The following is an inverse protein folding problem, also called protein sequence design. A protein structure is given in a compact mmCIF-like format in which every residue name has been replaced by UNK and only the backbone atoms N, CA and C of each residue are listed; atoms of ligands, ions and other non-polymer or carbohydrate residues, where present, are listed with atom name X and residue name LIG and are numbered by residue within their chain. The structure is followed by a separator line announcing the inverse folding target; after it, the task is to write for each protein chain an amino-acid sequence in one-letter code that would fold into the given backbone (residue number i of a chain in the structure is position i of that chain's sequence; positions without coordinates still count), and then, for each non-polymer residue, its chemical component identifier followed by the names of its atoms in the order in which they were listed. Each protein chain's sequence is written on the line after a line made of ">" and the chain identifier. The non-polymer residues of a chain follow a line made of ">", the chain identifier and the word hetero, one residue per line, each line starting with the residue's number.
data_IF_480076687231
#
_entry.id   IF_480076687231
#
_cell.length_a   1.000
_cell.length_b   1.000
_cell.length_c   1.000
_cell.angle_alpha   90.00
_cell.angle_beta   90.00
_cell.angle_gamma   90.00
#
_symmetry.space_group_name_H-M   'P 1'
#
loop_
_entity.id
_entity.type
_entity.pdbx_description
1 polymer ?
#
# COMPACT_ATOMS: atom_id res chain seq x y z
N UNK A 1 -21.69 -10.90 -10.81
CA UNK A 1 -21.15 -10.12 -12.35
C UNK A 1 -20.30 -10.87 -13.72
N UNK A 2 -20.98 -10.34 -14.69
CA UNK A 2 -20.35 -11.10 -15.58
C UNK A 2 -18.76 -10.66 -15.72
N UNK A 3 -18.26 -11.30 -15.71
CA UNK A 3 -17.07 -11.02 -15.87
C UNK A 3 -16.32 -10.66 -17.65
N UNK A 4 -16.01 -9.41 -17.64
CA UNK A 4 -15.24 -8.85 -18.83
C UNK A 4 -14.00 -9.37 -19.09
N UNK A 5 -13.78 -9.74 -20.17
CA UNK A 5 -12.51 -10.30 -20.76
C UNK A 5 -11.63 -9.51 -20.21
N UNK A 6 -12.59 -8.15 -21.86
CA UNK A 6 -11.76 -7.02 -22.27
C UNK A 6 -10.55 -6.39 -20.93
N UNK A 7 -11.87 -6.00 -19.56
CA UNK A 7 -11.48 -5.42 -18.75
C UNK A 7 -10.63 -6.52 -17.68
N UNK A 8 -10.98 -7.41 -17.75
CA UNK A 8 -9.47 -8.16 -17.12
C UNK A 8 -8.17 -8.24 -17.63
N UNK A 9 -8.18 -8.17 -18.86
CA UNK A 9 -6.70 -7.93 -19.77
C UNK A 9 -6.50 -6.94 -19.42
N UNK A 10 -6.93 -5.24 -19.94
CA UNK A 10 -6.39 -4.00 -19.13
C UNK A 10 -5.95 -3.98 -17.75
N UNK A 11 -6.43 -4.54 -17.34
CA UNK A 11 -6.30 -4.38 -15.30
C UNK A 11 -4.82 -5.57 -15.34
N UNK A 12 -4.72 -6.38 -15.78
CA UNK A 12 -3.61 -7.45 -15.96
C UNK A 12 -2.43 -6.37 -16.47
N UNK A 13 -2.38 -5.78 -17.72
CA UNK A 13 -1.82 -5.02 -18.23
C UNK A 13 -1.19 -3.91 -17.44
N UNK A 14 -2.24 -2.88 -16.65
CA UNK A 14 -2.00 -1.68 -15.87
C UNK A 14 -1.31 -1.88 -14.35
N UNK A 15 -1.60 -3.00 -13.85
CA UNK A 15 -1.35 -3.87 -12.46
C UNK A 15 0.16 -3.95 -11.76
N UNK A 16 0.98 -3.96 -12.93
CA UNK A 16 2.52 -3.90 -12.97
C UNK A 16 3.05 -2.38 -12.95
N UNK A 17 2.01 -1.60 -13.85
CA UNK A 17 2.46 -0.16 -14.03
C UNK A 17 2.28 0.35 -12.88
N UNK A 18 1.30 0.21 -11.99
CA UNK A 18 0.73 1.08 -11.08
C UNK A 18 1.78 0.62 -9.53
N UNK A 19 2.24 -0.17 -10.52
CA UNK A 19 3.23 -0.96 -8.94
C UNK A 19 4.59 -0.27 -8.77
N UNK A 20 5.08 -0.60 -10.14
CA UNK A 20 6.30 -0.01 -10.71
C UNK A 20 6.83 1.72 -10.60
N UNK A 21 5.26 2.62 -11.24
CA UNK A 21 4.94 3.78 -10.89
C UNK A 21 4.94 4.39 -9.25
N UNK A 22 4.65 3.09 -8.54
CA UNK A 22 4.19 4.39 -7.05
C UNK A 22 5.10 3.77 -6.33
N UNK A 23 6.02 2.42 -6.62
CA UNK A 23 7.41 2.24 -5.99
C UNK A 23 8.53 3.26 -6.26
N UNK A 24 8.13 3.91 -7.33
CA UNK A 24 9.21 5.07 -7.93
C UNK A 24 8.76 6.18 -7.37
N UNK A 25 7.44 6.41 -7.24
CA UNK A 25 6.88 7.76 -6.33
C UNK A 25 7.64 7.95 -4.93
N UNK A 26 7.27 6.53 -4.18
CA UNK A 26 7.72 6.33 -2.62
C UNK A 26 9.05 6.96 -2.82
N UNK A 27 9.95 5.86 -3.31
CA UNK A 27 11.09 5.92 -3.74
C UNK A 27 11.96 7.42 -3.78
N UNK A 28 11.24 8.48 -4.79
CA UNK A 28 11.34 9.71 -4.83
C UNK A 28 10.52 10.99 -3.73
N UNK A 29 9.91 9.89 -3.15
CA UNK A 29 9.02 10.99 -2.31
C UNK A 29 9.78 12.15 -1.34
N UNK A 30 11.17 12.32 -1.04
CA UNK A 30 12.30 13.17 -0.63
C UNK A 30 12.86 13.91 -1.08
N UNK A 31 12.71 14.25 -2.57
CA UNK A 31 13.06 14.78 -3.46
C UNK A 31 12.00 15.57 -4.50
N UNK A 32 10.84 15.02 -4.62
CA UNK A 32 9.94 15.94 -5.70
C UNK A 32 8.77 15.67 -4.84
N UNK A 33 7.51 16.83 -5.05
CA UNK A 33 6.59 16.29 -4.47
C UNK A 33 5.81 15.21 -4.55
N UNK A 34 5.33 14.51 -4.17
CA UNK A 34 4.99 12.72 -3.45
C UNK A 34 5.63 12.28 -2.66
N UNK A 35 4.81 11.15 -1.85
CA UNK A 35 5.95 10.64 -0.73
C UNK A 35 5.06 9.20 -0.51
N UNK A 36 5.22 8.58 0.57
CA UNK A 36 4.92 6.95 0.50
C UNK A 36 3.41 7.25 0.54
N UNK A 37 2.37 8.29 0.95
CA UNK A 37 1.27 8.00 0.83
C UNK A 37 0.79 8.17 -0.67
N UNK A 38 1.38 9.01 -1.57
CA UNK A 38 0.61 9.01 -2.67
C UNK A 38 0.76 7.68 -3.49
N UNK A 39 2.28 7.49 -3.16
CA UNK A 39 3.27 6.08 -3.86
C UNK A 39 1.96 4.65 -3.60
N UNK A 40 1.76 4.70 -2.16
CA UNK A 40 0.86 3.67 -1.73
C UNK A 40 -0.40 4.22 -2.32
N UNK A 41 -0.77 4.71 -2.03
CA UNK A 41 -2.04 5.00 -3.31
C UNK A 41 -2.00 4.18 -4.54
N UNK A 42 -1.58 4.86 -5.25
CA UNK A 42 -1.00 4.33 -6.79
C UNK A 42 -0.65 2.94 -6.56
N UNK A 43 -0.33 2.56 -5.47
CA UNK A 43 -0.08 0.86 -6.06
C UNK A 43 -1.34 0.22 -5.80
N UNK A 44 -2.14 1.11 -4.63
CA UNK A 44 -3.47 0.38 -3.99
C UNK A 44 -4.29 0.17 -5.15
N UNK A 45 -4.20 1.53 -6.01
CA UNK A 45 -5.22 1.62 -7.55
C UNK A 45 -4.97 0.79 -8.27
N UNK A 46 -3.64 -0.16 -8.54
CA UNK A 46 -3.50 -1.16 -9.39
C UNK A 46 -3.98 -2.87 -8.67
N UNK A 47 -4.10 -2.33 -7.16
CA UNK A 47 -4.99 -4.21 -6.94
C UNK A 47 -6.41 -3.58 -6.71
N UNK A 48 -6.52 -2.39 -7.04
CA UNK A 48 -8.24 -2.39 -6.64
C UNK A 48 -8.67 -2.51 -8.37
N UNK A 49 -7.99 -2.14 -9.41
CA UNK A 49 -8.42 -2.74 -10.55
C UNK A 49 -8.62 -4.20 -11.04
N UNK A 50 -7.32 -4.80 -10.51
CA UNK A 50 -7.50 -6.47 -10.22
C UNK A 50 -8.20 -6.65 -9.45
N UNK A 51 -8.90 -6.24 -8.59
CA UNK A 51 -10.27 -6.70 -7.36
C UNK A 51 -11.30 -6.52 -8.25
N UNK A 52 -11.80 -5.41 -9.22
CA UNK A 52 -13.16 -5.16 -9.83
C UNK A 52 -13.28 -5.90 -10.82
N UNK A 53 -11.88 -6.13 -11.87
CA UNK A 53 -11.95 -7.04 -12.65
C UNK A 53 -12.53 -8.47 -12.75
N UNK A 54 -11.99 -9.00 -11.49
CA UNK A 54 -13.32 -9.95 -10.60
C UNK A 54 -11.50 -11.14 -11.16
N UNK A 55 -10.63 -10.22 -11.56
CA UNK A 55 -9.14 -11.37 -11.67
C UNK A 55 -8.99 -12.36 -10.41
N UNK A 56 -9.59 -12.02 -8.96
CA UNK A 56 -9.52 -12.58 -8.03
C UNK A 56 -10.46 -13.67 -7.76
N UNK A 57 -10.49 -14.95 -7.22
CA UNK A 57 -11.49 -15.92 -6.73
C UNK A 57 -11.80 -15.71 -5.32
N UNK A 58 -12.39 -16.19 -4.29
CA UNK A 58 -13.08 -15.92 -3.12
C UNK A 58 -11.64 -16.22 -2.40
N UNK A 59 -11.07 -17.53 -2.51
CA UNK A 59 -10.33 -17.91 -1.65
C UNK A 59 -8.78 -17.34 -2.15
N UNK A 60 -8.43 -16.61 -3.15
CA UNK A 60 -7.39 -15.65 -3.65
C UNK A 60 -7.42 -14.73 -2.85
N UNK A 61 -8.86 -14.15 -2.39
CA UNK A 61 -8.82 -12.96 -1.75
C UNK A 61 -8.79 -12.99 -0.45
N UNK A 62 -8.84 -13.70 0.14
CA UNK A 62 -8.73 -14.50 1.99
C UNK A 62 -7.34 -14.71 2.12
N UNK A 63 -6.41 -15.09 1.44
CA UNK A 63 -5.48 -15.49 1.60
C UNK A 63 -4.89 -13.65 1.22
N UNK A 64 -4.77 -12.73 0.41
CA UNK A 64 -4.51 -11.31 0.00
C UNK A 64 -5.08 -10.91 1.23
N UNK A 65 -6.18 -10.44 1.84
CA UNK A 65 -6.29 -9.92 2.96
C UNK A 65 -5.49 -10.07 4.05
N UNK A 66 -4.77 -11.37 4.26
CA UNK A 66 -3.97 -11.48 5.33
C UNK A 66 -2.81 -11.13 5.09
N UNK A 67 -2.20 -10.97 3.52
CA UNK A 67 -1.02 -10.40 3.20
C UNK A 67 -1.02 -8.92 3.31
N UNK A 68 -2.19 -8.10 2.94
CA UNK A 68 -2.15 -6.80 3.05
C UNK A 68 -2.78 -6.16 4.11
N UNK A 69 -2.93 -6.73 5.27
CA UNK A 69 -3.18 -6.15 6.71
C UNK A 69 -1.66 -7.06 7.17
N UNK A 70 -0.87 -7.38 6.75
CA UNK A 70 0.38 -7.44 7.48
C UNK A 70 1.29 -6.61 6.96
N UNK A 71 0.82 -6.03 5.60
CA UNK A 71 1.75 -5.07 5.13
C UNK A 71 1.70 -3.64 5.83
N UNK A 72 0.14 -3.48 6.40
CA UNK A 72 -0.28 -2.65 7.07
C UNK A 72 0.60 -2.20 8.52
N UNK A 73 0.33 -3.36 8.81
CA UNK A 73 1.33 -3.75 10.55
C UNK A 73 2.72 -3.43 10.66
N UNK A 74 2.87 -3.84 9.09
CA UNK A 74 4.44 -4.05 9.10
C UNK A 74 5.04 -2.75 8.70
N UNK A 75 4.16 -1.99 8.17
CA UNK A 75 4.62 -0.22 7.61
C UNK A 75 4.75 0.56 8.56
N UNK A 76 3.28 0.51 9.72
CA UNK A 76 3.10 1.15 10.96
C UNK A 76 4.05 0.97 12.27
N UNK A 77 4.66 -0.43 11.79
CA UNK A 77 5.75 -0.74 13.21
C UNK A 77 7.01 -0.22 12.07
N UNK A 78 7.36 -0.31 11.33
CA UNK A 78 8.43 0.33 10.78
C UNK A 78 8.59 1.44 10.75
N UNK A 79 7.19 2.55 11.09
CA UNK A 79 7.76 4.09 10.95
C UNK A 79 7.69 4.48 12.58
N UNK A 80 6.86 3.46 13.17
CA UNK A 80 7.19 3.58 14.47
C UNK A 80 8.43 3.58 14.99
N UNK A 81 9.13 2.33 14.58
CA UNK A 81 10.09 1.97 15.08
C UNK A 81 11.62 2.43 14.48
N UNK A 82 11.53 3.23 13.48
CA UNK A 82 12.04 4.36 12.79
C UNK A 82 11.95 5.49 13.60
N UNK A 83 10.71 6.52 14.04
CA UNK A 83 10.49 7.33 15.34
C UNK A 83 11.03 7.26 16.39
N UNK A 84 11.32 5.82 17.22
CA UNK A 84 12.05 5.86 18.03
C UNK A 84 13.32 5.62 17.83
N UNK A 85 14.05 5.41 16.66
CA UNK A 85 15.50 4.91 16.55
C UNK A 85 16.07 6.41 17.32
N UNK A 86 15.93 7.59 16.97
CA UNK A 86 16.29 8.41 17.29
C UNK A 86 16.71 8.52 18.67
N UNK A 87 15.55 8.54 19.33
CA UNK A 87 16.01 8.19 20.78
C UNK A 87 16.62 7.59 21.52
N UNK A 88 16.61 6.06 20.55
CA UNK A 88 17.83 4.98 21.28
C UNK A 88 19.66 4.92 20.59
N UNK A 89 19.54 6.37 19.65
CA UNK A 89 21.08 6.74 19.21
C UNK A 89 21.74 7.06 20.43
N UNK A 90 21.21 7.54 21.40
CA UNK A 90 21.97 8.82 22.25
C UNK A 90 21.82 9.43 22.47
N UNK A 91 20.85 10.04 21.37
CA UNK A 91 20.76 11.80 21.35
C UNK A 91 19.80 11.95 21.79
N UNK A 92 18.17 11.41 22.54
CA UNK A 92 17.82 12.02 22.96
C UNK A 92 16.34 12.72 22.44
N UNK A 93 16.20 12.87 21.04
CA UNK A 93 15.39 13.35 20.13
C UNK A 93 14.53 12.63 19.85
N UNK A 94 13.04 12.47 19.62
CA UNK A 94 12.32 12.02 18.86
C UNK A 94 12.02 11.99 17.30
N UNK A 95 11.91 11.45 16.44
CA UNK A 95 12.03 11.59 14.86
C UNK A 95 13.11 12.16 14.59
N UNK A 96 14.65 12.32 15.45
CA UNK A 96 15.70 12.65 14.64
C UNK A 96 16.34 11.68 13.64
N UNK A 97 16.99 12.85 12.60
CA UNK A 97 17.36 11.92 11.54
C UNK A 97 18.85 11.71 12.10
N UNK A 98 19.16 10.34 12.48
CA UNK A 98 20.37 9.89 12.69
C UNK A 98 21.31 9.71 11.92
N UNK A 99 20.95 9.54 10.64
CA UNK A 99 21.76 9.25 9.71
C UNK A 99 22.06 10.67 8.64
N UNK A 100 21.44 12.05 9.02
CA UNK A 100 21.81 13.26 8.14
C UNK A 100 23.64 14.23 8.18
N UNK A 101 24.25 13.26 8.95
CA UNK A 101 25.37 13.71 9.46
C UNK A 101 26.16 12.33 9.39
N UNK A 102 25.67 11.26 9.15
CA UNK A 102 26.65 10.03 9.43
C UNK A 102 27.22 9.78 7.50
N UNK A 103 28.35 10.01 7.58
CA UNK A 103 28.98 10.03 6.35
C UNK A 103 29.11 8.33 5.90
N UNK A 104 27.82 8.01 4.53
CA UNK A 104 27.55 6.76 4.50
C UNK A 104 26.63 6.67 3.56
N UNK A 105 26.11 5.46 3.11
CA UNK A 105 25.08 5.18 2.06
C UNK A 105 23.70 6.37 2.09
N UNK A 106 23.01 6.34 3.20
CA UNK A 106 22.15 7.34 3.95
C UNK A 106 22.55 9.35 3.73
N UNK A 107 24.02 9.22 4.31
CA UNK A 107 24.46 10.47 4.58
C UNK A 107 24.21 11.78 3.86
N UNK A 108 24.21 12.42 3.91
CA UNK A 108 24.60 13.86 2.40
C UNK A 108 25.55 13.69 2.15
N UNK A 109 25.31 12.67 0.62
CA UNK A 109 26.38 12.77 -0.65
C UNK A 109 26.22 14.30 -1.16
N UNK A 110 27.45 14.90 -1.16
CA UNK A 110 27.24 16.40 -1.54
C UNK A 110 26.81 16.50 -2.86
N UNK A 111 25.77 15.47 -3.42
CA UNK A 111 24.68 16.08 -4.49
C UNK A 111 23.29 15.82 -4.30
N UNK A 112 22.89 17.05 -4.37
CA UNK A 112 21.55 17.32 -4.17
C UNK A 112 21.23 16.73 -5.19
N UNK A 113 19.83 15.85 -5.09
CA UNK A 113 18.88 15.17 -6.00
C UNK A 113 19.10 13.19 -5.81
N UNK A 114 20.47 12.97 -5.25
CA UNK A 114 20.69 11.21 -5.15
C UNK A 114 19.36 10.91 -4.19
N UNK A 115 18.93 9.17 -4.81
CA UNK A 115 18.19 8.95 -4.10
C UNK A 115 18.45 8.78 -1.81
N UNK A 116 19.79 8.70 -1.98
CA UNK A 116 20.44 8.57 -0.86
C UNK A 116 20.67 9.64 0.42
N UNK A 117 19.96 10.72 -0.16
CA UNK A 117 19.76 12.10 0.36
C UNK A 117 18.71 11.96 1.32
N UNK A 118 19.00 12.89 2.25
CA UNK A 118 17.51 12.80 3.29
C UNK A 118 17.94 12.44 5.15
N UNK A 119 18.77 11.07 4.62
CA UNK A 119 18.80 10.11 5.69
C UNK A 119 17.98 9.68 6.29
N UNK A 120 16.98 9.50 7.05
CA UNK A 120 16.06 8.63 7.53
C UNK A 120 14.62 8.79 6.53
N UNK A 121 14.67 10.28 5.92
CA UNK A 121 13.07 10.28 5.40
C UNK A 121 13.02 9.21 4.64
N UNK A 122 13.93 8.89 3.39
CA UNK A 122 13.06 7.82 2.68
C UNK A 122 13.02 6.40 3.29
N UNK A 123 13.38 6.19 4.49
CA UNK A 123 12.89 4.78 4.88
C UNK A 123 11.47 5.27 5.57
N UNK A 124 11.29 6.29 6.24
CA UNK A 124 9.89 6.71 6.12
C UNK A 124 9.30 6.66 5.27
N UNK A 125 9.36 7.62 4.37
CA UNK A 125 8.50 7.19 2.86
C UNK A 125 7.87 6.35 2.61
N UNK A 126 9.10 5.04 2.66
CA UNK A 126 8.84 3.53 2.35
C UNK A 126 7.59 2.94 3.28
N UNK A 127 8.17 3.13 5.08
CA UNK A 127 7.45 2.18 5.50
C UNK A 127 5.53 2.84 5.58
N UNK A 128 5.65 4.42 4.88
CA UNK A 128 3.96 4.45 4.47
C UNK A 128 3.86 4.28 3.38
N UNK A 129 4.62 4.25 2.80
CA UNK A 129 3.94 3.34 1.02
C UNK A 129 3.65 2.06 1.42
N UNK A 130 4.22 1.42 2.16
CA UNK A 130 4.01 -0.27 2.69
C UNK A 130 2.38 -0.23 3.77
N UNK A 131 2.89 0.69 4.48
CA UNK A 131 1.18 1.10 5.05
C UNK A 131 0.09 1.10 4.42
N UNK A 132 0.04 2.18 3.93
CA UNK A 132 -0.92 2.85 2.60
C UNK A 132 -1.25 1.82 1.80
N UNK A 133 0.03 1.10 0.95
CA UNK A 133 -0.56 0.06 -0.22
C UNK A 133 -1.48 -1.11 1.17
N UNK A 134 -0.78 -1.24 1.81
CA UNK A 134 -1.86 -2.26 2.81
C UNK A 134 -3.38 -1.70 2.70
N UNK A 135 -3.22 -0.93 3.75
CA UNK A 135 -4.35 -0.25 4.12
C UNK A 135 -5.56 0.10 3.13
N UNK A 136 -5.11 0.61 1.92
CA UNK A 136 -6.40 0.70 1.56
C UNK A 136 -6.69 -0.19 0.84
N UNK A 137 -5.61 -1.28 0.24
CA UNK A 137 -5.59 -2.91 -0.29
C UNK A 137 -7.34 -3.48 0.82
N UNK A 138 -6.86 -3.77 2.36
CA UNK A 138 -7.72 -4.18 3.06
C UNK A 138 -9.07 -3.63 2.90
N UNK A 139 -9.49 -2.06 2.48
CA UNK A 139 -10.52 -1.35 2.72
C UNK A 139 -11.35 -2.11 1.57
N UNK A 140 -10.77 -2.30 0.78
CA UNK A 140 -11.10 -2.59 -0.54
C UNK A 140 -11.59 -3.75 -0.77
N UNK A 141 -10.86 -4.70 -0.25
CA UNK A 141 -10.94 -6.35 -0.05
C UNK A 141 -12.35 -6.53 1.23
N UNK A 142 -12.77 -5.72 2.32
CA UNK A 142 -13.46 -5.69 3.20
C UNK A 142 -14.88 -5.03 2.35
N UNK A 143 -14.66 -3.99 1.85
CA UNK A 143 -15.88 -3.23 0.64
C UNK A 143 -16.90 -4.65 -0.08
N UNK A 144 -15.60 -5.41 -0.77
CA UNK A 144 -16.41 -6.28 -1.99
C UNK A 144 -16.57 -7.03 -1.10
N UNK A 145 -15.92 -7.44 -0.12
CA UNK A 145 -17.21 -8.99 0.71
C UNK A 145 -18.25 -8.38 1.62
N UNK A 146 -18.36 -6.95 1.75
CA UNK A 146 -20.09 -6.63 2.23
C UNK A 146 -20.33 -6.22 1.26
N UNK A 147 -20.20 -5.80 0.06
CA UNK A 147 -21.09 -6.07 -1.17
C UNK A 147 -21.53 -7.45 -1.27
N UNK A 148 -20.77 -8.51 -1.50
CA UNK A 148 -21.53 -9.57 -1.96
C UNK A 148 -21.92 -9.90 -1.07
N UNK A 149 -22.23 -10.22 0.62
CA UNK A 149 -22.62 -10.64 1.68
C UNK A 149 -24.40 -10.35 1.53
N UNK A 150 -24.55 -8.50 0.39
CA UNK A 150 -25.41 -8.04 0.79
C UNK A 150 -26.37 -8.86 -0.22
N UNK A 151 -26.20 -8.90 -1.35
CA UNK A 151 -26.09 -9.73 -2.71
C UNK A 151 -26.75 -11.23 -1.88
N UNK A 152 -26.02 -11.31 -1.59
CA UNK A 152 -26.49 -12.78 -1.25
C UNK A 152 -27.61 -12.93 -0.45
N UNK A 153 -27.68 -12.03 0.68
CA UNK A 153 -28.72 -11.73 1.60
C UNK A 153 -30.11 -11.24 0.79
N UNK A 154 -30.15 -10.66 -0.31
CA UNK A 154 -31.53 -10.00 -1.06
C UNK A 154 -31.45 -11.59 -2.05
N UNK A 155 -31.16 -12.28 -2.42
CA UNK A 155 -30.91 -13.66 -3.21
C UNK A 155 -31.58 -14.38 -2.54
N UNK A 156 -31.57 -14.70 -1.38
CA UNK A 156 -32.22 -15.74 0.09
C UNK A 156 -33.48 -15.06 0.42
N UNK A 157 -33.80 -13.28 0.74
CA UNK A 157 -34.84 -13.39 0.65
C UNK A 157 -36.08 -13.55 -0.48
N UNK A 158 -35.56 -13.13 -1.71
CA UNK A 158 -36.57 -13.85 -3.28
C UNK A 158 -36.65 -14.58 -2.83
N UNK A 159 -35.70 -15.73 -2.59
CA UNK A 159 -36.23 -17.30 -3.21
C UNK A 159 -37.49 -17.99 -1.45
N UNK A 160 -37.68 -16.95 -0.54
CA UNK A 160 -38.50 -17.66 0.53
C UNK A 160 -40.04 -16.37 -0.25
N UNK A 161 -39.91 -15.56 -0.47
CA UNK A 161 -41.02 -14.91 -1.34
C UNK A 161 -41.47 -15.52 -2.63
N UNK A 162 -40.70 -16.42 -3.36
CA UNK A 162 -40.88 -16.87 -4.20
C UNK A 162 -41.34 -18.35 -4.34
N UNK A 163 -41.12 -18.76 -2.73
CA UNK A 163 -41.87 -20.26 -2.09
C UNK A 163 -43.13 -20.49 -1.32
N UNK A 164 -43.46 -19.12 -0.91
CA UNK A 164 -45.16 -18.62 -0.73
C UNK A 164 -45.92 -18.82 -1.57
#
# INVERSE_FOLDING_TARGET
>A
MRKSRIVGHVAAVFYPFCLVFGLYVVLHGHLTPGGGFQGGAVMATGAALMMVAGMFDEAQREVKYHHYKAFEAFGLLLFIGLAFAGMLSGHGAFFRNIWANAGGWFGESGYTGSLNSGGLLPLMNLAVGVEVFGGISVILVTMIRAMKAAERGEDAEKEEEDAE
#
